data_IF_790627024103
#
_entry.id   IF_790627024103
#
_cell.length_a   1.000
_cell.length_b   1.000
_cell.length_c   1.000
_cell.angle_alpha   90.00
_cell.angle_beta   90.00
_cell.angle_gamma   90.00
#
_symmetry.space_group_name_H-M   'P 1'
#
loop_
_entity.id
_entity.type
_entity.pdbx_description
1 polymer ?
#
# COMPACT_ATOMS: atom_id res chain seq x y z
N UNK A 1 -8.08 -5.33 -46.70
CA UNK A 1 -8.37 -6.34 -45.14
C UNK A 1 -7.69 -5.13 -44.04
N UNK A 2 -8.01 -4.41 -43.66
CA UNK A 2 -7.49 -3.49 -42.79
C UNK A 2 -7.26 -4.51 -41.21
N UNK A 3 -6.22 -4.45 -41.08
CA UNK A 3 -5.78 -5.32 -39.57
C UNK A 3 -6.48 -4.28 -38.65
N UNK A 4 -6.79 -5.45 -37.56
CA UNK A 4 -7.29 -4.64 -36.39
C UNK A 4 -6.43 -4.71 -35.48
N UNK A 5 -4.87 -4.96 -35.43
CA UNK A 5 -3.92 -5.38 -34.83
C UNK A 5 -2.90 -3.84 -34.84
N UNK A 6 -2.48 -3.37 -34.15
CA UNK A 6 -1.53 -2.16 -34.83
C UNK A 6 0.04 -2.80 -35.47
N UNK A 7 0.76 -2.54 -35.90
CA UNK A 7 1.77 -2.31 -36.73
C UNK A 7 2.71 -2.59 -35.44
N UNK A 8 3.70 -3.60 -35.84
CA UNK A 8 5.16 -4.38 -34.89
C UNK A 8 5.57 -2.67 -34.62
N UNK A 9 6.25 -2.35 -33.32
CA UNK A 9 6.60 -1.60 -33.43
C UNK A 9 8.19 -0.75 -33.88
N UNK A 10 8.58 -0.23 -34.96
CA UNK A 10 10.26 0.03 -34.58
C UNK A 10 10.95 -0.30 -33.64
N UNK A 11 11.55 -1.18 -32.92
CA UNK A 11 12.32 -2.34 -31.91
C UNK A 11 13.92 -1.41 -31.70
N UNK A 12 14.11 -1.48 -32.63
CA UNK A 12 15.68 -0.63 -33.39
C UNK A 12 15.48 0.95 -32.69
N UNK A 13 14.56 1.84 -33.00
CA UNK A 13 14.36 3.10 -32.88
C UNK A 13 14.17 3.22 -31.17
N UNK A 14 13.29 2.36 -30.54
CA UNK A 14 12.75 1.93 -29.33
C UNK A 14 14.19 2.06 -28.73
N UNK A 15 15.18 1.25 -29.18
CA UNK A 15 16.56 1.21 -28.57
C UNK A 15 17.14 1.88 -28.17
N UNK A 16 17.57 2.46 -29.41
CA UNK A 16 18.23 3.71 -29.70
C UNK A 16 18.07 5.13 -28.99
N UNK A 17 16.49 5.56 -28.67
CA UNK A 17 16.31 6.22 -27.88
C UNK A 17 15.85 5.83 -26.55
N UNK A 18 16.17 4.54 -26.15
CA UNK A 18 15.93 4.18 -24.40
C UNK A 18 17.50 4.88 -23.87
N UNK A 19 18.76 4.63 -24.44
CA UNK A 19 20.01 5.20 -24.49
C UNK A 19 19.51 6.64 -23.73
N UNK A 20 19.08 7.55 -24.21
CA UNK A 20 18.91 9.07 -23.91
C UNK A 20 17.73 9.35 -22.90
N UNK A 21 16.97 8.19 -22.53
CA UNK A 21 16.03 8.54 -21.49
C UNK A 21 16.48 7.58 -20.27
N UNK A 22 17.57 6.62 -20.37
CA UNK A 22 17.51 5.63 -19.37
C UNK A 22 17.80 6.23 -17.79
N UNK A 23 18.38 7.52 -17.68
CA UNK A 23 18.44 8.60 -16.50
C UNK A 23 17.44 8.21 -15.89
N UNK A 24 15.97 9.53 -16.49
CA UNK A 24 15.17 9.78 -16.32
C UNK A 24 14.04 8.66 -15.57
N UNK A 25 14.57 7.32 -16.55
CA UNK A 25 13.32 6.16 -16.42
C UNK A 25 13.81 5.49 -14.93
N UNK A 26 15.21 5.70 -14.70
CA UNK A 26 15.95 5.07 -13.69
C UNK A 26 15.61 5.55 -12.35
N UNK A 27 15.23 6.80 -12.68
CA UNK A 27 15.07 8.20 -11.35
C UNK A 27 13.64 7.80 -10.92
N UNK A 28 12.75 7.62 -11.95
CA UNK A 28 10.85 7.24 -11.89
C UNK A 28 10.83 5.93 -11.18
N UNK A 29 11.69 5.00 -11.70
CA UNK A 29 11.52 3.92 -11.07
C UNK A 29 11.80 3.75 -9.83
N UNK A 30 13.20 4.30 -9.67
CA UNK A 30 13.76 4.66 -7.74
C UNK A 30 12.94 5.45 -7.04
N UNK A 31 11.96 6.32 -7.29
CA UNK A 31 11.24 6.67 -6.36
C UNK A 31 10.00 5.47 -5.93
N UNK A 32 9.39 4.99 -7.37
CA UNK A 32 8.16 4.33 -7.07
C UNK A 32 9.10 3.11 -6.35
N UNK A 33 10.11 2.34 -6.39
CA UNK A 33 11.05 1.15 -5.44
C UNK A 33 11.09 1.70 -4.09
N UNK A 34 11.36 2.76 -3.59
CA UNK A 34 11.51 3.47 -2.33
C UNK A 34 10.39 3.49 -2.15
N UNK A 35 9.03 3.85 -2.33
CA UNK A 35 7.65 4.24 -1.79
C UNK A 35 7.10 2.59 -1.76
N UNK A 36 7.30 1.40 -2.22
CA UNK A 36 6.80 0.50 -2.57
C UNK A 36 7.92 -0.64 -0.99
N UNK A 37 9.03 -0.42 -0.85
CA UNK A 37 9.88 -0.86 0.09
C UNK A 37 9.38 -0.28 1.24
N UNK A 38 8.82 1.10 1.50
CA UNK A 38 8.86 1.51 2.41
C UNK A 38 7.44 0.90 3.09
N UNK A 39 6.20 1.16 2.05
CA UNK A 39 5.44 0.70 2.35
C UNK A 39 4.87 -0.68 2.89
N UNK A 40 5.94 -1.43 1.80
CA UNK A 40 5.53 -2.85 2.68
C UNK A 40 6.31 -3.21 3.82
N UNK A 41 7.84 -2.32 4.71
CA UNK A 41 7.51 -2.21 6.19
C UNK A 41 6.97 -1.89 7.02
N UNK A 42 5.72 -1.20 6.24
CA UNK A 42 4.81 -0.71 7.07
C UNK A 42 3.78 -1.39 7.04
N UNK A 43 3.39 -2.03 6.12
CA UNK A 43 2.05 -3.42 6.29
C UNK A 43 2.90 -4.66 7.13
N UNK A 44 3.98 -4.96 7.18
CA UNK A 44 4.75 -5.88 8.11
C UNK A 44 4.45 -6.04 9.62
N UNK A 45 4.80 -4.46 9.53
CA UNK A 45 4.39 -4.46 11.21
C UNK A 45 2.89 -4.63 11.93
N UNK A 46 2.08 -4.94 10.66
CA UNK A 46 1.04 -5.50 11.15
C UNK A 46 0.45 -6.56 11.53
N UNK A 47 2.09 -7.58 11.44
CA UNK A 47 2.61 -9.23 12.29
C UNK A 47 2.29 -8.48 13.37
N UNK A 48 3.11 -7.75 14.05
CA UNK A 48 3.50 -7.22 15.45
C UNK A 48 1.89 -7.03 16.41
N UNK A 49 0.98 -6.16 15.31
CA UNK A 49 -0.36 -6.27 15.65
C UNK A 49 -1.21 -7.08 16.21
N UNK A 50 -1.24 -8.36 15.14
CA UNK A 50 -1.58 -9.36 15.46
C UNK A 50 -0.88 -10.17 16.16
N UNK A 51 0.17 -10.38 16.78
CA UNK A 51 0.86 -10.97 17.42
C UNK A 51 0.26 -10.72 19.27
N UNK A 52 0.23 -9.46 19.05
CA UNK A 52 -0.26 -9.03 20.47
C UNK A 52 -2.00 -9.11 21.08
N UNK A 53 -2.95 -8.94 19.65
CA UNK A 53 -4.37 -8.98 19.49
C UNK A 53 -4.63 -10.68 19.72
N UNK A 54 -3.56 -11.60 19.20
CA UNK A 54 -4.20 -12.99 18.99
C UNK A 54 -4.06 -13.67 20.43
N UNK A 55 -2.71 -12.80 20.80
CA UNK A 55 -2.00 -13.42 22.71
C UNK A 55 -1.62 -14.50 22.08
N UNK A 56 -0.46 -14.19 21.04
CA UNK A 56 0.27 -15.79 20.57
C UNK A 56 1.85 -15.23 20.35
N UNK A 57 2.24 -16.54 19.65
CA UNK A 57 4.00 -15.87 19.33
C UNK A 57 4.49 -15.24 17.77
N UNK A 58 5.12 -14.60 17.72
CA UNK A 58 5.22 -14.40 16.31
C UNK A 58 5.29 -15.04 14.94
N UNK A 59 5.67 -16.33 15.25
CA UNK A 59 5.48 -17.07 13.74
C UNK A 59 3.84 -17.43 13.66
N UNK A 60 3.24 -17.81 14.80
CA UNK A 60 1.78 -17.55 14.62
C UNK A 60 1.07 -16.81 14.20
N UNK A 61 1.52 -15.77 14.46
CA UNK A 61 0.82 -14.45 13.93
C UNK A 61 0.69 -13.88 12.73
N UNK A 62 2.19 -14.40 11.92
CA UNK A 62 2.92 -14.35 11.04
C UNK A 62 1.99 -15.13 9.44
N UNK A 63 1.90 -16.48 10.19
CA UNK A 63 1.24 -17.18 9.67
C UNK A 63 -0.03 -16.64 9.22
N UNK A 64 -0.97 -16.51 10.16
CA UNK A 64 -1.99 -16.12 9.69
C UNK A 64 -2.14 -14.83 8.86
N UNK A 65 -1.26 -13.89 9.22
CA UNK A 65 -1.05 -12.52 8.54
C UNK A 65 -0.84 -13.21 6.83
N UNK A 66 -0.02 -14.11 6.68
CA UNK A 66 0.18 -14.35 5.24
C UNK A 66 -0.84 -15.06 4.42
N UNK A 67 -1.57 -16.05 5.03
CA UNK A 67 -2.49 -16.93 4.99
C UNK A 67 -4.42 -15.81 4.51
N UNK A 68 -3.79 -14.72 4.99
CA UNK A 68 -4.62 -13.52 3.99
C UNK A 68 -3.81 -12.67 2.57
N UNK A 69 -4.90 -13.22 1.54
CA UNK A 69 -4.32 -12.71 0.41
C UNK A 69 -4.48 -11.35 -0.15
N UNK A 70 -4.93 -10.83 0.90
CA UNK A 70 -4.92 -9.24 1.14
C UNK A 70 -4.82 -8.26 2.26
N UNK A 71 -3.86 -6.93 1.57
CA UNK A 71 -3.98 -6.55 2.57
C UNK A 71 -4.94 -5.48 3.78
N UNK A 72 -6.73 -5.83 2.45
CA UNK A 72 -7.62 -4.99 3.21
C UNK A 72 -7.94 -6.30 3.86
N UNK A 73 -8.06 -7.55 3.94
CA UNK A 73 -8.10 -8.54 4.85
C UNK A 73 -7.41 -8.67 5.87
N UNK A 74 -6.35 -8.85 6.22
CA UNK A 74 -5.22 -8.45 7.11
C UNK A 74 -5.66 -6.90 8.36
N UNK A 75 -5.84 -5.82 7.75
CA UNK A 75 -5.81 -4.98 8.24
C UNK A 75 -7.80 -4.79 9.31
N UNK A 76 -8.73 -5.42 7.95
CA UNK A 76 -9.90 -5.70 8.83
C UNK A 76 -9.95 -6.95 10.14
N UNK A 77 -8.96 -7.60 9.99
CA UNK A 77 -8.90 -9.04 10.99
C UNK A 77 -8.25 -8.25 11.91
N UNK A 78 -7.65 -7.48 12.00
CA UNK A 78 -6.67 -6.51 13.09
C UNK A 78 -7.86 -5.85 13.72
N UNK A 79 -8.47 -4.37 12.96
CA UNK A 79 -9.40 -3.82 13.45
C UNK A 79 -10.55 -4.85 14.27
N UNK A 80 -11.22 -6.12 13.64
CA UNK A 80 -12.00 -6.76 14.16
C UNK A 80 -12.03 -7.62 15.78
N UNK A 81 -10.28 -7.59 15.58
CA UNK A 81 -9.47 -8.04 16.76
C UNK A 81 -9.47 -6.92 18.07
N UNK A 82 -8.93 -5.83 17.60
CA UNK A 82 -9.02 -4.67 18.18
C UNK A 82 -10.17 -4.46 19.28
N UNK A 83 -11.23 -4.55 18.17
CA UNK A 83 -12.59 -4.17 18.97
C UNK A 83 -13.06 -5.22 20.05
N UNK A 84 -13.02 -6.43 19.56
CA UNK A 84 -13.16 -7.30 20.74
C UNK A 84 -12.35 -7.75 21.76
N UNK A 85 -11.18 -7.56 21.48
CA UNK A 85 -9.89 -7.45 22.76
C UNK A 85 -9.37 -6.54 23.46
N UNK A 86 -9.58 -4.76 23.19
CA UNK A 86 -9.27 -3.62 23.59
C UNK A 86 -10.45 -3.26 24.36
N UNK A 87 -10.75 -2.37 25.33
CA UNK A 87 -11.53 -2.31 25.98
C UNK A 87 -11.56 -1.02 26.00
N UNK A 88 -10.28 0.16 25.92
CA UNK A 88 -10.22 0.73 25.83
C UNK A 88 -9.70 1.92 24.57
N UNK A 89 -10.96 3.25 24.02
CA UNK A 89 -11.89 2.99 23.37
C UNK A 89 -10.70 4.37 22.35
N UNK A 90 -9.61 5.02 23.47
CA UNK A 90 -8.84 5.98 22.83
C UNK A 90 -8.02 5.36 22.25
N UNK A 91 -7.25 3.96 22.36
CA UNK A 91 -6.33 3.14 21.90
C UNK A 91 -7.55 2.92 20.49
N UNK A 92 -7.92 2.11 20.54
CA UNK A 92 -8.81 1.78 18.57
C UNK A 92 -9.07 2.52 18.37
N UNK A 93 -9.86 4.00 18.83
CA UNK A 93 -9.67 5.37 17.81
C UNK A 93 -7.84 5.79 17.15
N UNK A 94 -6.94 5.16 18.09
CA UNK A 94 -5.53 5.71 17.68
C UNK A 94 -5.25 4.64 16.85
N UNK A 95 -5.48 3.30 16.60
CA UNK A 95 -5.20 2.00 15.90
C UNK A 95 -5.77 2.57 14.39
N UNK A 96 -7.27 3.05 14.21
CA UNK A 96 -8.10 3.47 13.09
C UNK A 96 -7.12 4.54 12.53
N UNK A 97 -7.42 5.31 13.46
CA UNK A 97 -6.01 6.46 12.89
C UNK A 97 -5.01 6.22 12.14
N UNK A 98 -4.35 5.13 12.54
CA UNK A 98 -3.03 4.57 11.79
C UNK A 98 -3.14 4.03 10.67
N UNK A 99 -4.35 3.28 11.03
CA UNK A 99 -4.55 2.39 9.80
C UNK A 99 -5.29 2.95 8.50
N UNK A 100 -6.07 4.27 8.64
CA UNK A 100 -6.46 4.92 7.73
C UNK A 100 -5.62 5.70 6.72
N UNK A 101 -4.20 6.21 7.72
CA UNK A 101 -3.26 6.82 7.25
C UNK A 101 -2.50 5.83 6.42
N UNK A 102 -2.39 4.71 6.78
CA UNK A 102 -1.97 3.56 5.75
C UNK A 102 -2.30 3.54 4.37
N UNK A 103 -3.91 3.39 4.58
CA UNK A 103 -4.45 2.79 3.70
C UNK A 103 -4.85 4.56 2.48
N UNK A 104 -4.31 5.83 2.80
CA UNK A 104 -4.06 6.52 2.17
C UNK A 104 -3.19 6.60 1.35
N UNK A 105 -2.21 6.19 2.49
CA UNK A 105 -0.74 5.67 1.25
C UNK A 105 -0.59 4.87 0.49
N UNK A 106 -1.18 3.72 0.47
CA UNK A 106 -1.50 2.62 -0.57
C UNK A 106 -2.09 2.92 -1.52
N UNK A 107 -3.62 4.41 -1.88
CA UNK A 107 -3.29 4.55 -3.34
C UNK A 107 -2.65 4.72 -3.98
N UNK A 108 -1.65 5.95 -3.94
CA UNK A 108 -0.62 6.13 -4.64
C UNK A 108 0.13 5.00 -5.06
N UNK A 109 0.62 4.03 -4.14
CA UNK A 109 1.32 2.85 -4.62
C UNK A 109 0.56 1.75 -5.49
N UNK A 110 -0.64 1.61 -5.67
CA UNK A 110 -1.67 0.97 -6.01
C UNK A 110 -1.91 1.32 -7.64
N UNK A 111 -1.69 2.79 -7.45
CA UNK A 111 -2.09 3.55 -8.88
C UNK A 111 -0.67 3.48 -9.81
N UNK A 112 0.31 3.49 -9.46
CA UNK A 112 1.62 3.35 -9.83
C UNK A 112 2.40 2.09 -10.18
N UNK A 113 2.07 0.97 -9.56
CA UNK A 113 1.62 -0.44 -9.67
C UNK A 113 1.41 -0.49 -10.41
N UNK A 114 -0.32 -0.45 -10.78
CA UNK A 114 -1.08 -1.20 -11.95
C UNK A 114 -1.53 -0.09 -12.91
N UNK A 115 -0.44 0.97 -13.40
CA UNK A 115 -0.05 1.93 -14.65
C UNK A 115 0.13 1.69 -15.83
N UNK A 116 -0.47 2.09 -17.07
CA UNK A 116 0.44 2.16 -18.09
C UNK A 116 1.20 3.08 -18.47
N UNK A 117 2.49 2.64 -18.37
CA UNK A 117 3.48 3.96 -18.66
C UNK A 117 3.38 4.31 -20.44
N UNK A 118 3.30 5.83 -20.87
CA UNK A 118 3.88 6.28 -22.22
C UNK A 118 4.93 6.87 -22.02
N UNK A 119 5.10 6.36 -23.38
CA UNK A 119 6.66 7.26 -23.90
C UNK A 119 6.74 7.90 -24.90
N UNK A 120 7.52 9.44 -24.91
CA UNK A 120 7.74 9.61 -25.94
C UNK A 120 8.58 9.17 -26.67
N UNK A 121 8.93 9.95 -27.97
CA UNK A 121 9.72 9.61 -29.26
C UNK A 121 11.40 9.73 -28.49
N UNK A 122 11.24 10.06 -27.75
CA UNK A 122 13.03 9.89 -27.45
C UNK A 122 13.23 8.80 -26.03
N UNK A 123 11.89 8.14 -26.01
CA UNK A 123 11.78 6.77 -24.78
C UNK A 123 11.53 7.81 -23.53
N UNK A 124 11.59 8.46 -23.09
CA UNK A 124 11.07 9.69 -21.82
C UNK A 124 9.69 8.70 -21.33
N UNK A 125 9.62 8.49 -19.44
CA UNK A 125 8.04 8.26 -19.66
C UNK A 125 8.11 9.57 -19.20
N UNK A 126 6.56 9.95 -20.00
CA UNK A 126 5.68 11.96 -19.73
C UNK A 126 4.34 11.20 -18.81
N UNK A 127 3.67 10.30 -19.26
CA UNK A 127 2.27 9.86 -18.62
C UNK A 127 2.48 8.35 -18.01
N UNK A 128 1.50 8.39 -17.23
CA UNK A 128 0.74 6.78 -16.24
C UNK A 128 -0.87 7.23 -16.86
N UNK A 129 -1.22 5.89 -17.62
CA UNK A 129 -2.97 5.64 -17.68
C UNK A 129 -3.49 4.72 -16.28
N UNK A 130 -3.87 5.08 -15.22
CA UNK A 130 -5.08 4.26 -14.66
C UNK A 130 -5.93 2.56 -15.45
N UNK A 131 -5.39 1.73 -14.92
CA UNK A 131 -5.82 0.91 -15.89
C UNK A 131 -7.37 0.29 -14.80
N UNK A 132 -8.61 0.87 -14.96
CA UNK A 132 -9.65 1.20 -14.56
C UNK A 132 -10.55 1.93 -15.52
N UNK A 133 -11.53 1.22 -15.95
CA UNK A 133 -12.72 1.99 -16.49
C UNK A 133 -13.77 2.69 -15.84
N UNK A 134 -14.11 3.90 -16.23
CA UNK A 134 -14.87 4.64 -15.39
C UNK A 134 -16.43 4.63 -16.33
N UNK A 135 -17.53 3.98 -15.88
CA UNK A 135 -19.05 4.52 -16.76
C UNK A 135 -19.17 5.47 -16.60
N UNK A 136 -19.83 6.24 -17.79
CA UNK A 136 -19.95 7.65 -17.98
C UNK A 136 -21.27 7.67 -18.38
N UNK A 137 -21.71 8.57 -18.29
CA UNK A 137 -23.51 9.10 -18.58
C UNK A 137 -23.65 8.60 -20.29
N UNK A 138 -22.59 8.78 -21.10
CA UNK A 138 -22.49 8.80 -22.69
C UNK A 138 -21.39 7.16 -23.06
N UNK A 139 -20.95 6.52 -22.53
CA UNK A 139 -20.30 5.26 -22.81
C UNK A 139 -18.88 5.22 -21.42
N UNK A 140 -17.95 4.34 -21.72
CA UNK A 140 -16.72 3.85 -21.08
C UNK A 140 -14.95 4.69 -21.25
N UNK A 141 -14.85 5.12 -20.13
CA UNK A 141 -13.36 6.13 -20.45
C UNK A 141 -12.41 5.37 -19.37
N UNK A 142 -11.37 5.46 -20.49
CA UNK A 142 -10.40 5.21 -19.01
C UNK A 142 -10.17 6.69 -18.16
N UNK A 143 -9.75 5.96 -16.35
CA UNK A 143 -10.07 6.32 -15.05
C UNK A 143 -9.59 8.11 -15.17
N UNK A 144 -7.98 7.90 -16.01
CA UNK A 144 -6.94 9.01 -15.50
C UNK A 144 -5.81 8.65 -16.44
N UNK A 145 -5.46 9.58 -17.27
CA UNK A 145 -3.81 9.91 -17.68
C UNK A 145 -2.79 11.03 -17.00
N UNK A 146 -1.46 10.94 -16.41
CA UNK A 146 -0.98 11.97 -15.34
C UNK A 146 -0.22 11.60 -15.58
N UNK A 147 0.82 13.23 -15.76
CA UNK A 147 1.76 12.96 -15.74
C UNK A 147 2.92 12.58 -14.73
N UNK A 148 4.41 12.69 -15.41
CA UNK A 148 4.96 11.89 -14.51
C UNK A 148 6.35 12.91 -14.80
N UNK A 149 5.60 13.73 -13.83
CA UNK A 149 6.94 15.16 -14.26
C UNK A 149 7.48 15.64 -12.79
N UNK A 150 8.07 16.27 -12.19
CA UNK A 150 8.71 16.59 -10.89
C UNK A 150 7.65 17.20 -10.07
N UNK A 151 6.31 17.49 -10.27
CA UNK A 151 5.75 17.84 -8.95
C UNK A 151 4.86 16.09 -8.66
N UNK A 152 4.52 15.17 -9.86
CA UNK A 152 4.74 13.85 -9.97
C UNK A 152 5.92 13.16 -8.80
N UNK A 153 7.02 13.41 -8.88
CA UNK A 153 8.09 12.84 -8.29
C UNK A 153 8.12 13.44 -6.55
N UNK A 154 7.68 14.85 -6.62
CA UNK A 154 7.51 15.03 -5.14
C UNK A 154 6.60 14.51 -4.62
N UNK A 155 5.23 14.63 -4.91
CA UNK A 155 4.15 13.48 -4.26
C UNK A 155 4.35 12.07 -4.07
N UNK A 156 5.12 11.24 -4.76
CA UNK A 156 5.58 10.14 -4.18
C UNK A 156 6.50 9.87 -2.45
N UNK A 157 7.78 11.09 -3.04
CA UNK A 157 8.54 11.62 -1.79
C UNK A 157 7.76 11.67 -0.83
N UNK A 158 6.67 12.41 -0.88
CA UNK A 158 5.68 13.18 -0.09
C UNK A 158 4.94 11.83 0.86
N UNK A 159 4.50 10.76 -0.14
CA UNK A 159 4.16 9.87 0.45
C UNK A 159 4.97 8.75 1.26
N UNK A 160 6.39 8.46 1.50
CA UNK A 160 7.40 7.70 1.43
C UNK A 160 7.64 8.70 2.88
N UNK A 161 7.77 10.14 3.19
CA UNK A 161 7.54 10.25 4.36
C UNK A 161 6.73 10.30 5.36
N UNK A 162 5.73 10.16 4.90
CA UNK A 162 4.38 9.63 5.44
C UNK A 162 4.35 8.46 6.05
N UNK A 163 4.76 7.85 4.75
CA UNK A 163 4.86 6.06 5.93
C UNK A 163 5.71 6.06 6.77
N UNK A 164 7.55 6.93 6.69
CA UNK A 164 8.13 6.84 7.70
C UNK A 164 7.87 7.13 8.92
N UNK A 165 6.55 8.42 8.94
CA UNK A 165 6.66 8.54 10.27
C UNK A 165 5.18 7.51 10.46
N UNK A 166 4.76 7.29 9.89
CA UNK A 166 3.42 6.28 10.43
C UNK A 166 4.08 4.86 11.14
N UNK A 167 5.51 4.97 10.25
CA UNK A 167 6.78 3.53 10.68
C UNK A 167 6.60 3.84 12.35
N UNK A 168 6.79 4.63 12.40
CA UNK A 168 7.99 4.93 14.11
C UNK A 168 6.49 5.55 15.13
N UNK A 169 5.33 5.99 14.34
CA UNK A 169 3.90 6.08 15.12
C UNK A 169 3.39 4.27 15.35
N UNK A 170 3.44 3.61 14.56
CA UNK A 170 2.61 2.06 14.93
C UNK A 170 4.68 1.66 15.97
N UNK A 171 5.34 1.63 15.73
CA UNK A 171 6.31 0.85 16.93
C UNK A 171 6.15 1.61 17.90
N UNK A 172 5.57 3.07 18.23
CA UNK A 172 5.35 3.83 19.83
C UNK A 172 4.10 3.55 19.79
N UNK A 173 3.29 3.12 18.95
CA UNK A 173 1.71 2.32 19.81
C UNK A 173 1.57 0.76 20.21
N UNK A 174 2.58 0.55 19.58
CA UNK A 174 2.88 -1.15 20.05
C UNK A 174 2.46 -1.29 21.52
N UNK A 175 3.45 -0.52 22.58
CA UNK A 175 3.22 -0.93 23.75
C UNK A 175 2.07 -0.63 24.49
N UNK A 176 1.66 0.47 24.19
CA UNK A 176 0.43 1.11 24.31
C UNK A 176 -0.93 -0.26 23.93
N UNK A 177 -1.19 -0.90 22.54
CA UNK A 177 -1.81 -1.34 21.94
C UNK A 177 -1.58 -2.73 23.05
N UNK A 178 -0.62 -3.31 23.59
CA UNK A 178 -0.44 -4.52 24.34
C UNK A 178 -0.90 -4.56 25.70
N UNK A 179 -0.91 -3.19 26.50
CA UNK A 179 -1.03 -2.56 28.04
C UNK A 179 -2.42 -2.65 27.74
N UNK A 180 -3.22 -1.89 26.70
CA UNK A 180 -4.83 -2.36 26.49
C UNK A 180 -5.37 -3.70 26.39
N UNK A 181 -4.71 -4.41 25.62
CA UNK A 181 -4.87 -5.37 25.01
C UNK A 181 -5.14 -6.62 26.34
N UNK A 182 -3.61 -6.25 27.03
CA UNK A 182 -3.70 -7.46 29.08
C UNK A 182 -5.00 -6.84 30.02
N UNK A 183 -5.22 -5.56 29.40
CA UNK A 183 -6.22 -4.68 30.76
C UNK A 183 -7.43 -5.61 30.14
N UNK A 184 -8.04 -5.59 29.02
CA UNK A 184 -9.31 -6.12 28.33
C UNK A 184 -9.17 -7.91 28.16
N UNK A 185 -8.45 -8.65 28.62
CA UNK A 185 -7.87 -10.02 28.41
C UNK A 185 -8.48 -10.98 29.90
N UNK A 186 -8.44 -10.25 30.85
CA UNK A 186 -8.28 -10.46 32.18
C UNK A 186 -9.48 -11.00 32.51
N UNK A 187 -10.69 -11.01 32.00
CA UNK A 187 -12.04 -11.57 32.50
C UNK A 187 -12.50 -12.42 31.90
N UNK A 188 -11.88 -13.22 30.81
CA UNK A 188 -11.78 -14.45 29.90
C UNK A 188 -12.11 -16.05 30.69
N UNK A 189 -11.55 -15.48 31.97
CA UNK A 189 -10.63 -17.08 31.73
C UNK A 189 -11.72 -17.57 33.35
N UNK A 190 -12.55 -16.92 33.93
CA UNK A 190 -13.36 -17.65 35.18
C UNK A 190 -14.59 -18.55 34.70
N UNK A 191 -14.92 -18.74 33.54
CA UNK A 191 -16.18 -19.29 33.08
C UNK A 191 -16.32 -20.60 32.92
N UNK A 192 -15.51 -21.28 33.28
CA UNK A 192 -14.96 -22.96 32.67
C UNK A 192 -15.05 -23.47 33.27
N UNK A 193 -15.16 -23.97 34.33
CA UNK A 193 -15.68 -25.17 34.90
C UNK A 193 -16.88 -26.13 35.86
N UNK A 194 -17.74 -26.67 35.25
CA UNK A 194 -19.10 -26.82 35.46
C UNK A 194 -18.70 -27.73 34.83
#
# INVERSE_FOLDING_TARGET
>A
MRTRVPPSPNFAAIEAAAVGSAVQRRDIVAHIGNLIFTWSNNESLFIYLLQVLLDTDFESAAITFVTLNTTRARVDLIRRLAKKRVRDAETIAKLERLIERFNECTKLRNELNHSIYELDENGRITHTNELRFVETKTGVKFAARRPVDAARLKQIDGTVRKLIKLNRDLWAFMPELEKAARAGGGQGSAGGRS
#
